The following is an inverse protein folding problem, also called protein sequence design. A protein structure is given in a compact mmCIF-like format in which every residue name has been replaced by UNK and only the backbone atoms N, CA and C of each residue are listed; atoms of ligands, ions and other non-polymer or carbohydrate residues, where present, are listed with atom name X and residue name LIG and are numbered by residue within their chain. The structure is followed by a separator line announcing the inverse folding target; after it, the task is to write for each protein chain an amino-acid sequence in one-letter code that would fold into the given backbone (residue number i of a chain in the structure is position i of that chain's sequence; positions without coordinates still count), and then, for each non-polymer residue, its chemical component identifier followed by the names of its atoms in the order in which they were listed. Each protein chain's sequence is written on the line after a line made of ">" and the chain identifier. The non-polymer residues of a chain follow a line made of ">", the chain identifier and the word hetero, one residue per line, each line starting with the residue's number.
data_IF_674251715514
#
_entry.id   IF_674251715514
#
_cell.length_a   1.000
_cell.length_b   1.000
_cell.length_c   1.000
_cell.angle_alpha   90.00
_cell.angle_beta   90.00
_cell.angle_gamma   90.00
#
_symmetry.space_group_name_H-M   'P 1'
#
loop_
_entity.id
_entity.type
_entity.pdbx_description
1 polymer ?
#
# COMPACT_ATOMS: atom_id res chain seq x y z
N UNK A 1 -11.56 -5.60 7.74
CA UNK A 1 -11.64 -4.74 6.49
C UNK A 1 -10.86 -5.71 5.67
N UNK A 2 -11.02 -5.46 3.79
CA UNK A 2 -10.31 -6.21 3.24
C UNK A 2 -8.88 -5.63 3.02
N UNK A 3 -8.42 -4.29 3.60
CA UNK A 3 -6.79 -4.32 3.74
C UNK A 3 -6.25 -5.08 5.18
N UNK A 4 -6.95 -4.91 6.08
CA UNK A 4 -6.69 -6.07 6.76
C UNK A 4 -6.31 -7.35 6.73
N UNK A 5 -7.11 -7.85 5.63
CA UNK A 5 -6.67 -9.35 5.18
C UNK A 5 -5.97 -9.53 4.54
N UNK A 6 -5.79 -7.89 3.46
CA UNK A 6 -4.83 -8.17 2.96
C UNK A 6 -3.43 -8.45 3.55
N UNK A 7 -3.58 -7.36 4.16
CA UNK A 7 -1.95 -7.51 4.89
C UNK A 7 -1.34 -8.34 6.25
N UNK A 8 -2.55 -9.51 6.93
CA UNK A 8 -2.81 -10.89 7.52
C UNK A 8 -2.29 -11.67 6.53
N UNK A 9 -2.84 -11.52 5.35
CA UNK A 9 -2.69 -12.86 4.51
C UNK A 9 -0.95 -12.52 3.58
N UNK A 10 -0.42 -11.21 3.60
CA UNK A 10 1.00 -10.91 3.43
C UNK A 10 1.97 -11.14 4.17
N UNK A 11 1.54 -11.12 5.51
CA UNK A 11 2.43 -11.41 6.60
C UNK A 11 2.75 -13.12 6.54
N UNK A 12 1.69 -14.06 6.16
CA UNK A 12 2.13 -15.51 6.29
C UNK A 12 3.62 -15.92 4.99
N UNK A 13 3.92 -15.08 4.25
CA UNK A 13 4.86 -15.45 3.37
C UNK A 13 6.08 -14.57 3.80
N UNK A 14 6.24 -14.02 4.93
CA UNK A 14 7.50 -13.39 5.94
C UNK A 14 7.97 -12.33 4.86
N UNK A 15 7.21 -11.62 4.53
CA UNK A 15 7.25 -10.22 3.78
C UNK A 15 7.41 -9.26 5.18
N UNK A 16 8.02 -8.36 4.51
CA UNK A 16 8.36 -6.97 5.28
C UNK A 16 8.08 -5.81 4.35
N UNK A 17 6.49 -5.55 5.80
CA UNK A 17 4.83 -4.74 5.55
C UNK A 17 5.56 -3.02 5.76
N UNK A 18 5.07 -2.62 5.19
CA UNK A 18 5.05 -0.60 5.42
C UNK A 18 3.33 -0.31 5.00
N UNK A 19 2.61 0.08 5.66
CA UNK A 19 1.16 0.49 5.42
C UNK A 19 1.01 2.14 5.30
N UNK A 20 0.95 2.41 4.19
CA UNK A 20 0.74 3.82 4.38
C UNK A 20 -0.48 4.48 4.25
N UNK A 21 -1.18 5.23 5.31
CA UNK A 21 -2.91 5.95 4.70
C UNK A 21 -2.55 7.46 5.47
N UNK A 22 -2.80 8.55 4.87
CA UNK A 22 -2.77 9.98 5.14
C UNK A 22 -3.84 10.18 6.01
N UNK A 23 -4.92 9.54 5.56
CA UNK A 23 -6.40 9.82 6.62
C UNK A 23 -6.90 9.22 7.73
N UNK A 24 -5.93 7.96 7.75
CA UNK A 24 -6.04 7.37 9.07
C UNK A 24 -5.37 8.31 10.41
N UNK A 25 -6.23 7.71 11.85
CA UNK A 25 -5.14 7.83 13.04
C UNK A 25 -4.56 6.34 13.03
N UNK A 26 -2.97 6.67 12.92
CA UNK A 26 -1.98 5.52 13.06
C UNK A 26 -2.42 4.88 14.95
N UNK A 27 -2.31 5.45 15.94
CA UNK A 27 -2.66 4.92 17.17
C UNK A 27 -4.17 4.63 17.37
N UNK A 28 -5.13 4.51 16.35
CA UNK A 28 -6.46 3.80 16.58
C UNK A 28 -6.25 2.71 16.16
N UNK A 29 -5.61 2.56 14.95
CA UNK A 29 -5.46 1.84 14.12
C UNK A 29 -4.59 0.49 14.80
N UNK A 30 -2.97 1.24 15.43
CA UNK A 30 -2.45 0.00 15.90
C UNK A 30 -3.28 -0.18 17.25
N UNK A 31 -3.98 0.47 18.30
CA UNK A 31 -5.05 -0.21 18.88
C UNK A 31 -5.68 -1.31 18.80
N UNK A 32 -6.38 -0.88 17.55
CA UNK A 32 -7.79 -2.16 17.03
C UNK A 32 -7.07 -3.01 16.18
N UNK A 33 -6.10 -2.97 15.55
CA UNK A 33 -5.54 -4.10 14.30
C UNK A 33 -4.36 -5.00 14.99
N UNK A 34 -3.35 -4.03 15.37
CA UNK A 34 -2.62 -4.37 16.23
C UNK A 34 -1.19 -4.30 14.93
N UNK A 35 -0.97 -3.02 14.37
CA UNK A 35 -0.15 -2.99 12.97
C UNK A 35 0.39 -1.42 13.04
N UNK A 36 1.56 -0.75 12.97
CA UNK A 36 1.58 0.57 12.56
C UNK A 36 1.02 0.94 11.03
N UNK A 37 0.03 2.11 11.14
CA UNK A 37 0.47 2.27 9.84
C UNK A 37 1.10 4.30 9.88
N UNK A 38 1.80 4.32 8.87
CA UNK A 38 2.65 5.22 8.46
C UNK A 38 1.76 6.82 8.16
N UNK A 39 1.94 7.78 8.52
CA UNK A 39 1.11 9.22 8.06
C UNK A 39 1.94 9.87 7.18
N UNK A 40 2.93 9.19 6.92
CA UNK A 40 4.21 10.21 6.23
C UNK A 40 4.41 9.33 4.84
N UNK A 41 4.54 9.70 3.71
CA UNK A 41 4.71 8.78 2.62
C UNK A 41 6.26 8.27 2.67
N UNK A 42 6.43 7.21 2.09
CA UNK A 42 7.34 6.22 2.09
C UNK A 42 8.74 6.80 1.41
N UNK A 43 9.48 6.71 1.76
CA UNK A 43 10.77 7.01 1.20
C UNK A 43 11.80 5.58 0.90
N UNK A 44 11.58 4.60 1.40
CA UNK A 44 12.71 3.26 1.07
C UNK A 44 11.56 2.69 -0.54
N UNK A 45 12.99 1.61 -0.82
CA UNK A 45 11.80 1.13 -2.31
C UNK A 45 11.62 0.15 -1.64
N UNK A 46 10.53 -0.94 -2.11
CA UNK A 46 9.86 -1.86 -2.33
C UNK A 46 10.07 -2.98 -3.92
N UNK A 47 9.68 -3.96 -3.52
CA UNK A 47 9.69 -4.84 -4.47
C UNK A 47 8.28 -5.41 -4.83
N UNK A 48 6.77 -4.77 -3.85
CA UNK A 48 5.96 -4.65 -4.37
C UNK A 48 5.25 -3.17 -3.82
N UNK A 49 3.96 -3.08 -4.97
CA UNK A 49 3.11 -1.63 -3.99
C UNK A 49 1.95 -2.57 -4.17
N UNK A 50 1.15 -1.85 -3.32
CA UNK A 50 -0.65 -2.53 -3.35
C UNK A 50 -1.05 -1.16 -2.71
N UNK A 51 -1.87 -0.91 -4.09
CA UNK A 51 -3.03 0.48 -3.76
C UNK A 51 -4.28 -0.45 -3.32
N UNK A 52 -4.46 -0.44 -1.87
CA UNK A 52 -5.99 -1.23 -1.68
C UNK A 52 -7.01 -0.22 -1.21
N UNK A 53 -7.33 1.01 -1.28
CA UNK A 53 -7.93 2.03 -1.01
C UNK A 53 -8.24 3.10 -2.41
N UNK A 54 -9.06 3.62 -2.77
CA UNK A 54 -8.93 4.79 -3.69
C UNK A 54 -9.18 6.34 -2.95
N UNK A 55 -8.30 6.40 -2.22
CA UNK A 55 -8.32 8.15 -1.44
C UNK A 55 -7.84 8.84 -2.79
N UNK A 56 -8.52 9.97 -3.50
CA UNK A 56 -8.41 11.45 -3.93
C UNK A 56 -7.10 11.41 -4.33
N UNK A 57 -6.35 11.43 -3.15
CA UNK A 57 -4.60 11.86 -2.99
C UNK A 57 -4.04 11.20 -3.51
N UNK A 58 -4.05 9.94 -4.04
CA UNK A 58 -3.50 8.84 -4.73
C UNK A 58 -3.45 8.67 -6.47
N UNK A 59 -4.91 9.75 -6.76
CA UNK A 59 -5.09 9.81 -8.44
C UNK A 59 -3.38 10.43 -9.30
N UNK A 60 -3.28 11.14 -8.37
CA UNK A 60 -1.51 11.38 -9.55
C UNK A 60 -0.13 11.21 -8.65
N UNK A 61 -0.71 10.14 -7.98
CA UNK A 61 0.56 9.27 -6.95
C UNK A 61 1.44 8.96 -7.88
N UNK A 62 2.55 9.28 -7.97
CA UNK A 62 3.73 8.73 -8.18
C UNK A 62 4.78 8.00 -7.24
N UNK A 63 4.70 6.57 -8.07
CA UNK A 63 5.47 5.76 -7.08
C UNK A 63 7.23 5.40 -7.86
N UNK A 64 7.56 5.96 -8.35
CA UNK A 64 8.70 5.19 -9.50
C UNK A 64 9.93 5.16 -8.36
N UNK A 65 9.95 6.32 -7.28
CA UNK A 65 10.53 6.19 -6.92
C UNK A 65 10.93 5.28 -5.57
N UNK A 66 9.72 4.26 -5.52
CA UNK A 66 9.42 3.53 -4.02
C UNK A 66 9.92 2.19 -5.18
N UNK A 67 10.28 2.00 -6.01
CA UNK A 67 10.41 0.53 -6.52
C UNK A 67 11.42 0.33 -7.05
N UNK A 68 11.73 -1.21 -6.38
CA UNK A 68 13.21 -1.65 -7.19
C UNK A 68 13.02 -2.07 -8.17
N UNK A 69 14.13 -2.88 -8.45
CA UNK A 69 14.20 -3.13 -9.63
C UNK A 69 13.06 -3.68 -10.71
N UNK A 70 12.37 -4.69 -9.63
CA UNK A 70 11.66 -5.44 -9.87
C UNK A 70 10.15 -5.57 -9.38
N UNK A 71 9.84 -4.45 -8.88
CA UNK A 71 8.57 -4.25 -8.02
C UNK A 71 7.27 -4.46 -9.01
N UNK A 72 6.49 -4.74 -8.44
CA UNK A 72 5.24 -4.70 -9.26
C UNK A 72 4.28 -4.51 -7.94
N UNK A 73 3.95 -3.06 -9.30
CA UNK A 73 2.65 -2.34 -8.60
C UNK A 73 0.82 -3.33 -8.86
N UNK A 74 0.77 -3.13 -7.95
CA UNK A 74 -1.10 -3.82 -8.30
C UNK A 74 -2.07 -3.44 -7.96
N UNK A 75 -2.78 -2.44 -8.54
CA UNK A 75 -3.96 -1.94 -8.23
C UNK A 75 -5.55 -2.53 -8.04
N UNK A 76 -5.77 -2.98 -6.42
CA UNK A 76 -6.89 -3.72 -5.93
C UNK A 76 -8.43 -2.57 -6.46
N UNK A 77 -8.43 -1.35 -6.54
CA UNK A 77 -9.25 -0.62 -6.52
C UNK A 77 -9.72 -0.33 -8.28
N UNK A 78 -8.62 -0.93 -8.93
CA UNK A 78 -8.49 -0.12 -10.60
C UNK A 78 -8.59 1.46 -10.72
N UNK A 79 -7.84 2.24 -9.65
CA UNK A 79 -7.95 3.49 -9.71
C UNK A 79 -6.80 4.18 -10.30
N UNK A 80 -5.73 3.61 -10.71
CA UNK A 80 -4.44 4.65 -11.09
C UNK A 80 -4.55 4.36 -12.74
N UNK A 81 -3.91 4.75 -13.28
CA UNK A 81 -3.86 4.83 -14.02
C UNK A 81 -3.05 3.31 -15.28
N UNK A 82 -3.27 2.80 -16.24
CA UNK A 82 -3.14 0.97 -16.38
C UNK A 82 -1.45 1.04 -17.06
N UNK A 83 -1.50 2.11 -17.60
CA UNK A 83 0.40 2.26 -17.78
C UNK A 83 1.54 2.41 -16.21
N UNK A 84 1.07 2.54 -15.12
CA UNK A 84 1.97 2.00 -14.47
C UNK A 84 1.96 1.27 -13.35
N UNK A 85 0.81 0.29 -13.49
CA UNK A 85 0.42 -0.57 -12.72
C UNK A 85 0.65 -1.94 -13.43
N UNK A 86 1.01 -3.31 -12.95
CA UNK A 86 1.23 -4.59 -13.40
C UNK A 86 0.29 -4.99 -12.89
N UNK A 87 -1.06 -5.18 -12.73
CA UNK A 87 -2.36 -5.59 -12.46
C UNK A 87 -3.07 -5.05 -11.77
N UNK A 88 -4.12 -5.81 -12.07
CA UNK A 88 -6.00 -4.95 -11.29
C UNK A 88 -7.04 -5.95 -10.65
N UNK A 89 -7.73 -5.56 -9.73
CA UNK A 89 -8.85 -6.54 -10.01
C UNK A 89 -10.01 -5.62 -11.17
#
# INVERSE_FOLDING_TARGET
>A
TKVIDIYNALLEYNTNLTVYDPWVNSLTVQREYGFCVSEQFPENKYDAIILAVSHSEFIDLDVSHLKNEKCVVYDVKAFLNKKIIDGRL
#
